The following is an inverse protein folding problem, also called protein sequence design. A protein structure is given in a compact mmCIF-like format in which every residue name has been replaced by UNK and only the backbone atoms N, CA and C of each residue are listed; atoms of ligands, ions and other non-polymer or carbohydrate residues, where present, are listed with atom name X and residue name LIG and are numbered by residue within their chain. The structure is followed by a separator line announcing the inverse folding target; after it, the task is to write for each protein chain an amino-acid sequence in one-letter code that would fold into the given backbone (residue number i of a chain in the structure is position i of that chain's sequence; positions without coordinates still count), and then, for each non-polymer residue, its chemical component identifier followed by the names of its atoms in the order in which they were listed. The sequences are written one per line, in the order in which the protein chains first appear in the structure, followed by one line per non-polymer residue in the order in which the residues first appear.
data_IF_124313923196
#
_entry.id   IF_124313923196
#
_cell.length_a   1.000
_cell.length_b   1.000
_cell.length_c   1.000
_cell.angle_alpha   90.00
_cell.angle_beta   90.00
_cell.angle_gamma   90.00
#
_symmetry.space_group_name_H-M   'P 1'
#
loop_
_entity.id
_entity.type
_entity.pdbx_description
1 polymer ?
#
# COMPACT_ATOMS: atom_id res chain seq x y z
N UNK A 1 21.35 -2.71 11.91
CA UNK A 1 20.37 -3.09 11.47
C UNK A 1 20.67 -5.10 11.63
N UNK A 2 19.47 -5.80 11.71
CA UNK A 2 19.77 -7.13 11.88
C UNK A 2 20.35 -7.78 10.39
N UNK A 3 21.76 -8.49 10.28
CA UNK A 3 21.92 -8.84 8.97
C UNK A 3 21.08 -9.87 8.21
N UNK A 4 20.42 -10.54 9.25
CA UNK A 4 20.02 -12.16 9.44
C UNK A 4 18.46 -11.60 8.27
N UNK A 5 17.75 -10.48 8.40
CA UNK A 5 16.40 -9.80 8.04
C UNK A 5 16.81 -9.47 6.97
N UNK A 6 17.90 -8.76 6.75
CA UNK A 6 18.35 -8.16 5.23
C UNK A 6 18.47 -9.54 4.30
N UNK A 7 19.31 -10.72 4.74
CA UNK A 7 19.82 -11.31 3.86
C UNK A 7 18.62 -12.58 3.19
N UNK A 8 18.02 -12.48 4.30
CA UNK A 8 16.44 -13.37 4.45
C UNK A 8 15.80 -12.83 3.17
N UNK A 9 15.24 -11.44 3.21
CA UNK A 9 14.17 -10.40 2.43
C UNK A 9 15.19 -10.85 1.19
N UNK A 10 16.86 -10.20 0.73
CA UNK A 10 17.34 -10.34 -0.24
C UNK A 10 17.36 -11.92 -1.06
N UNK A 11 17.38 -12.43 -0.27
CA UNK A 11 17.24 -14.00 -0.94
C UNK A 11 16.13 -14.44 -1.67
N UNK A 12 14.71 -14.13 -0.78
CA UNK A 12 13.17 -14.29 -0.80
C UNK A 12 13.65 -13.36 -2.32
N UNK A 13 13.49 -12.12 -2.43
CA UNK A 13 12.96 -11.36 -3.19
C UNK A 13 13.87 -11.11 -4.53
N UNK A 14 15.31 -12.00 -4.95
CA UNK A 14 16.02 -12.26 -6.06
C UNK A 14 15.40 -13.91 -6.46
N UNK A 15 14.84 -14.27 -5.64
CA UNK A 15 14.05 -15.34 -6.09
C UNK A 15 12.47 -15.63 -7.10
N UNK A 16 11.97 -14.34 -6.50
CA UNK A 16 10.60 -14.11 -6.62
C UNK A 16 10.71 -12.77 -7.28
N UNK A 17 10.72 -12.08 -7.20
CA UNK A 17 10.63 -10.47 -7.90
C UNK A 17 10.08 -10.56 -8.93
N UNK A 18 8.84 -9.67 -9.46
CA UNK A 18 8.40 -9.50 -10.37
C UNK A 18 9.15 -8.28 -11.03
N UNK A 19 9.03 -7.75 -12.37
CA UNK A 19 9.67 -6.90 -13.37
C UNK A 19 9.44 -5.48 -12.28
N UNK A 20 8.20 -5.80 -11.99
CA UNK A 20 8.24 -4.24 -10.64
C UNK A 20 9.12 -4.44 -9.62
N UNK A 21 9.89 -5.49 -8.95
CA UNK A 21 10.35 -5.39 -7.72
C UNK A 21 10.00 -5.85 -6.93
N UNK A 22 8.62 -6.49 -6.62
CA UNK A 22 7.99 -6.37 -5.56
C UNK A 22 7.99 -7.98 -5.93
N UNK A 23 7.58 -9.53 -4.56
CA UNK A 23 7.28 -9.95 -4.83
C UNK A 23 6.46 -10.77 -3.24
N UNK A 24 5.57 -11.07 -4.16
CA UNK A 24 4.54 -11.73 -2.92
C UNK A 24 4.89 -12.69 -2.70
N UNK A 25 4.42 -13.20 -0.97
CA UNK A 25 4.76 -14.44 -0.45
C UNK A 25 3.35 -15.26 0.20
N UNK A 26 3.81 -16.64 0.37
CA UNK A 26 2.49 -17.39 0.61
C UNK A 26 1.87 -16.93 1.93
N UNK A 27 2.65 -15.54 2.09
CA UNK A 27 1.93 -15.55 3.48
C UNK A 27 0.80 -14.03 3.27
N UNK A 28 -0.45 -14.14 3.81
CA UNK A 28 -1.22 -12.92 3.87
C UNK A 28 -0.87 -11.99 4.15
N UNK A 29 -0.60 -11.17 3.11
CA UNK A 29 -0.35 -10.03 3.01
C UNK A 29 1.16 -9.48 3.24
N UNK A 30 1.62 -10.62 3.50
CA UNK A 30 3.13 -10.23 2.99
C UNK A 30 4.08 -9.98 1.98
N UNK A 31 5.20 -8.69 1.62
CA UNK A 31 5.69 -8.80 0.54
C UNK A 31 7.03 -8.52 0.72
N UNK A 32 7.90 -8.43 -0.07
CA UNK A 32 9.23 -7.75 -0.34
C UNK A 32 9.54 -7.22 -1.30
N UNK A 33 10.40 -6.18 -1.47
CA UNK A 33 10.70 -5.21 -2.81
C UNK A 33 11.88 -5.54 -2.76
N UNK A 34 12.80 -5.72 -4.06
CA UNK A 34 14.26 -5.51 -4.64
C UNK A 34 13.86 -4.94 -5.87
N UNK A 35 14.88 -3.48 -5.96
CA UNK A 35 15.35 -3.37 -7.24
C UNK A 35 16.88 -3.05 -7.05
N UNK A 36 17.60 -3.26 -8.55
CA UNK A 36 18.80 -2.65 -8.87
C UNK A 36 18.91 -1.53 -9.07
N UNK A 37 18.54 -0.25 -9.06
CA UNK A 37 18.40 1.08 -10.10
C UNK A 37 17.10 1.85 -9.07
N UNK A 38 17.23 3.12 -9.05
CA UNK A 38 16.35 4.18 -9.15
C UNK A 38 15.61 3.76 -10.14
N UNK A 39 14.09 3.85 -9.82
CA UNK A 39 12.89 3.73 -10.73
C UNK A 39 12.29 5.41 -10.97
N UNK A 40 11.07 5.30 -12.11
CA UNK A 40 10.40 6.26 -11.96
C UNK A 40 9.48 6.51 -11.13
N UNK A 41 8.62 7.61 -11.07
CA UNK A 41 7.47 7.91 -9.83
C UNK A 41 6.33 6.72 -10.23
N UNK A 42 5.81 6.11 -9.42
CA UNK A 42 5.31 5.12 -8.81
C UNK A 42 3.76 5.73 -8.33
N UNK A 43 2.63 5.95 -9.18
CA UNK A 43 1.45 6.46 -8.32
C UNK A 43 0.40 4.67 -8.31
N UNK A 44 -0.02 5.04 -6.39
CA UNK A 44 -0.76 3.82 -5.71
C UNK A 44 -1.17 4.51 -5.01
N UNK A 45 -2.56 3.26 -4.83
CA UNK A 45 -3.50 3.67 -3.62
C UNK A 45 -3.18 2.40 -2.15
N UNK A 46 -1.99 3.23 -1.54
CA UNK A 46 -1.41 2.42 -0.78
C UNK A 46 -2.79 1.57 0.17
N UNK A 47 -2.56 0.03 0.72
CA UNK A 47 -3.64 -0.10 2.01
C UNK A 47 -3.26 0.27 2.95
N UNK A 48 -3.56 -0.18 4.27
CA UNK A 48 -2.72 0.33 5.45
C UNK A 48 -1.98 -1.25 5.77
N UNK A 49 -0.66 -0.66 5.75
CA UNK A 49 0.39 -1.16 6.17
C UNK A 49 1.46 -0.79 6.30
N UNK A 50 2.17 -1.85 7.46
CA UNK A 50 3.84 -1.28 7.82
C UNK A 50 4.89 -1.89 6.52
N UNK A 51 5.53 -0.97 6.80
CA UNK A 51 7.04 -0.98 6.09
C UNK A 51 7.89 -0.96 6.59
N UNK A 52 9.26 -1.85 6.17
CA UNK A 52 10.57 -1.57 6.77
C UNK A 52 11.51 -1.24 5.47
N UNK A 53 12.33 -0.48 5.55
CA UNK A 53 13.61 0.05 4.33
C UNK A 53 14.92 -0.92 5.28
N UNK A 54 15.11 -1.92 4.83
CA UNK A 54 16.45 -2.75 4.58
C UNK A 54 17.67 -2.28 4.25
N UNK A 55 17.73 -1.94 2.96
CA UNK A 55 18.74 -1.00 2.22
C UNK A 55 18.15 -0.43 1.35
N UNK A 56 19.33 0.58 1.04
CA UNK A 56 18.93 1.57 -0.28
C UNK A 56 18.15 3.02 0.15
N UNK A 57 17.04 3.56 -0.62
CA UNK A 57 16.11 4.69 -0.40
C UNK A 57 14.96 4.71 -0.76
N UNK A 58 14.12 5.09 -0.16
CA UNK A 58 12.64 5.48 -1.30
C UNK A 58 12.42 6.76 -0.51
N UNK A 59 11.49 7.44 -1.46
CA UNK A 59 10.66 8.65 -1.06
C UNK A 59 9.60 8.48 -1.50
N UNK A 60 8.59 8.77 -0.37
CA UNK A 60 6.82 8.56 -1.02
C UNK A 60 6.09 9.87 -0.37
N UNK A 61 5.32 10.30 -1.60
CA UNK A 61 4.61 11.40 -1.06
C UNK A 61 3.70 11.12 -0.94
N UNK A 62 2.87 11.47 0.59
CA UNK A 62 0.89 11.10 0.27
C UNK A 62 0.63 12.40 1.57
N UNK A 63 0.13 13.26 0.46
CA UNK A 63 -0.41 14.68 0.19
C UNK A 63 0.37 15.90 -0.40
N UNK A 64 1.16 16.65 0.54
CA UNK A 64 1.83 17.52 0.16
C UNK A 64 3.24 17.33 0.26
N UNK A 65 3.72 16.90 1.32
CA UNK A 65 5.38 16.96 1.42
C UNK A 65 5.67 15.05 1.31
N UNK A 66 6.82 15.25 0.72
CA UNK A 66 7.51 13.96 1.03
C UNK A 66 8.86 13.64 1.66
N UNK A 67 8.35 12.02 2.17
CA UNK A 67 9.00 11.36 3.28
C UNK A 67 10.07 10.10 2.65
N UNK A 68 11.04 10.59 3.35
CA UNK A 68 12.57 9.86 3.01
C UNK A 68 12.73 8.86 3.90
N UNK A 69 13.00 7.43 3.34
CA UNK A 69 12.63 6.15 4.14
C UNK A 69 13.71 5.64 4.05
N UNK A 70 14.75 5.83 5.00
CA UNK A 70 15.96 4.51 4.75
C UNK A 70 16.32 3.63 5.46
N UNK A 71 17.33 2.96 5.31
CA UNK A 71 17.68 1.74 6.07
C UNK A 71 17.42 1.84 7.87
N UNK A 72 16.78 1.01 8.72
CA UNK A 72 16.28 1.46 10.10
C UNK A 72 15.04 2.05 10.35
N UNK A 73 14.20 2.33 8.94
CA UNK A 73 12.99 3.27 9.54
C UNK A 73 11.62 1.99 8.89
N UNK A 74 10.88 2.05 9.79
CA UNK A 74 9.76 1.51 9.72
C UNK A 74 8.86 2.87 9.15
N UNK A 75 7.93 2.69 8.64
CA UNK A 75 6.72 3.07 7.86
C UNK A 75 5.22 3.04 8.01
N UNK A 76 5.08 3.93 8.88
CA UNK A 76 3.03 3.05 8.67
C UNK A 76 2.20 3.62 8.32
N UNK A 77 1.34 3.33 7.36
CA UNK A 77 0.27 3.86 6.64
C UNK A 77 -0.84 3.38 7.55
N UNK A 78 -2.16 4.25 7.61
CA UNK A 78 -2.90 3.61 8.58
C UNK A 78 -4.21 3.86 8.10
N UNK A 79 -4.73 4.12 6.96
CA UNK A 79 -5.85 4.20 5.75
C UNK A 79 -5.39 4.16 4.62
N UNK A 80 -6.67 3.47 3.73
CA UNK A 80 -6.38 3.78 2.52
C UNK A 80 -5.88 5.34 1.44
N UNK A 81 -4.43 5.61 1.28
CA UNK A 81 -4.35 7.14 0.71
C UNK A 81 -3.75 6.56 -0.65
N UNK A 82 -3.77 7.55 -1.31
CA UNK A 82 -2.88 7.74 -2.59
C UNK A 82 -1.49 8.67 -2.36
N UNK A 83 -0.89 7.47 -2.81
CA UNK A 83 0.49 8.00 -2.32
C UNK A 83 1.25 8.07 -4.02
N UNK A 84 2.43 8.41 -4.11
CA UNK A 84 3.41 8.55 -5.30
C UNK A 84 4.91 8.39 -4.42
N UNK A 85 5.20 7.20 -4.96
CA UNK A 85 6.79 6.66 -4.32
C UNK A 85 7.66 6.90 -5.47
N UNK A 86 8.80 6.93 -4.97
CA UNK A 86 9.86 6.37 -5.46
C UNK A 86 10.90 5.25 -5.45
N UNK A 87 12.18 4.56 -5.90
CA UNK A 87 13.49 4.14 -5.21
C UNK A 87 14.29 5.28 -5.91
N UNK A 88 15.13 6.08 -4.64
CA UNK A 88 16.08 7.14 -4.67
C UNK A 88 17.30 6.49 -4.84
N UNK A 89 17.87 5.67 -4.38
CA UNK A 89 19.24 4.87 -4.28
C UNK A 89 18.58 3.59 -4.14
N UNK A 90 19.49 2.89 -5.08
CA UNK A 90 19.46 1.05 -5.30
C UNK A 90 20.42 1.22 -6.39
N UNK A 91 21.48 0.30 -6.36
CA UNK A 91 22.55 -0.03 -7.17
C UNK A 91 22.22 -1.58 -7.81
N UNK A 92 23.36 -2.31 -8.35
CA UNK A 92 23.51 -3.93 -8.62
C UNK A 92 24.55 -4.20 -6.97
N UNK A 93 24.97 -3.78 -6.87
CA UNK A 93 25.98 -3.81 -5.55
C UNK A 93 25.04 -3.89 -4.29
N UNK A 94 24.18 -2.49 -4.17
CA UNK A 94 23.35 -2.03 -3.07
C UNK A 94 21.98 -1.87 -3.32
N UNK A 95 20.93 -3.15 -3.82
CA UNK A 95 19.65 -2.50 -4.21
C UNK A 95 18.92 -2.41 -3.02
N UNK A 96 18.09 -1.69 -3.18
CA UNK A 96 17.09 -1.33 -2.77
C UNK A 96 16.23 -2.90 -2.04
N UNK A 97 16.06 -3.04 -0.72
CA UNK A 97 15.09 -3.94 -0.18
C UNK A 97 14.56 -3.66 0.80
N UNK A 98 13.25 -4.03 0.89
CA UNK A 98 12.01 -3.32 2.03
C UNK A 98 10.99 -4.82 1.98
N UNK A 99 10.67 -4.69 3.12
CA UNK A 99 9.62 -5.56 3.69
C UNK A 99 8.01 -5.23 3.94
N UNK A 100 7.35 -5.37 3.64
CA UNK A 100 5.78 -4.70 3.81
C UNK A 100 5.20 -6.15 4.22
N UNK A 101 3.99 -5.40 5.87
CA UNK A 101 3.22 -6.40 5.44
C UNK A 101 2.10 -5.63 5.87
N UNK A 102 0.83 -6.17 4.93
CA UNK A 102 -0.39 -4.98 5.20
C UNK A 102 -1.03 -5.20 6.63
N UNK A 103 -1.84 -4.77 6.94
CA UNK A 103 -2.59 -4.55 8.62
C UNK A 103 -3.74 -5.43 8.28
N UNK A 104 -3.63 -6.09 9.67
CA UNK A 104 -5.38 -6.80 9.38
C UNK A 104 -5.93 -6.35 10.77
N UNK A 105 -7.20 -5.47 10.35
CA UNK A 105 -8.17 -4.68 10.43
C UNK A 105 -8.72 -6.15 12.06
N UNK A 106 -8.97 -6.81 11.36
CA UNK A 106 -9.62 -7.60 12.33
C UNK A 106 -9.04 -8.36 13.56
N UNK A 107 -7.49 -8.46 13.56
CA UNK A 107 -6.82 -8.73 14.44
C UNK A 107 -6.18 -7.70 15.56
N UNK A 108 -6.15 -6.39 14.78
CA UNK A 108 -6.34 -4.96 15.24
C UNK A 108 -6.99 -4.80 16.19
N UNK A 109 -8.33 -5.20 15.86
CA UNK A 109 -9.65 -5.08 16.59
C UNK A 109 -9.74 -5.96 18.06
N UNK A 110 -9.57 -7.47 17.72
CA UNK A 110 -9.23 -8.81 19.29
C UNK A 110 -8.29 -7.76 19.90
N UNK A 111 -6.99 -7.79 19.28
CA UNK A 111 -5.82 -6.96 20.46
C UNK A 111 -6.43 -5.74 20.98
N UNK A 112 -6.53 -4.46 20.17
CA UNK A 112 -6.90 -3.18 21.26
C UNK A 112 -8.65 -3.52 22.17
N UNK A 113 -9.43 -4.64 21.68
CA UNK A 113 -10.29 -5.27 22.56
C UNK A 113 -9.82 -5.97 23.74
N UNK A 114 -8.65 -7.18 23.65
CA UNK A 114 -7.74 -7.56 24.86
C UNK A 114 -7.01 -6.78 25.51
N UNK A 115 -6.82 -5.31 25.26
CA UNK A 115 -5.95 -4.34 25.78
C UNK A 115 -6.44 -3.70 27.02
N UNK A 116 -8.01 -3.36 26.79
CA UNK A 116 -8.88 -2.76 27.74
C UNK A 116 -8.50 -1.23 27.66
N UNK A 117 -9.01 -0.48 27.23
CA UNK A 117 -9.63 1.00 27.25
C UNK A 117 -8.25 1.62 27.01
N UNK A 118 -7.60 1.66 26.35
CA UNK A 118 -6.15 2.39 25.67
C UNK A 118 -6.75 3.78 25.16
N UNK A 119 -6.42 4.71 25.50
CA UNK A 119 -6.69 6.13 25.18
C UNK A 119 -6.83 6.13 23.59
N UNK A 120 -7.74 6.39 23.06
CA UNK A 120 -7.86 6.72 21.26
C UNK A 120 -7.16 7.98 21.21
N UNK A 121 -5.14 7.84 20.75
CA UNK A 121 -4.44 9.26 20.60
C UNK A 121 -4.89 9.68 19.31
N UNK A 122 -5.01 10.81 18.66
CA UNK A 122 -5.00 11.50 17.17
C UNK A 122 -3.57 11.42 16.77
N UNK A 123 -3.25 10.14 16.36
CA UNK A 123 -2.21 9.90 15.52
C UNK A 123 -2.75 10.00 13.72
N UNK A 124 -0.52 10.63 12.93
CA UNK A 124 -1.17 10.59 11.71
C UNK A 124 -1.62 9.83 11.06
N UNK A 125 -2.23 9.76 9.93
CA UNK A 125 -2.30 8.53 8.70
C UNK A 125 -0.85 8.41 8.11
N UNK A 126 -0.03 8.90 8.28
CA UNK A 126 1.18 7.72 7.94
C UNK A 126 2.51 8.56 9.01
N UNK A 127 3.21 7.49 9.07
CA UNK A 127 4.53 8.20 10.16
C UNK A 127 5.46 7.14 9.72
N UNK A 128 6.58 8.20 10.25
CA UNK A 128 7.85 7.23 10.11
C UNK A 128 8.38 7.00 11.48
N UNK A 129 9.39 6.12 11.52
CA UNK A 129 9.81 6.06 13.25
C UNK A 129 11.41 4.73 12.89
N UNK A 130 11.94 4.75 14.35
CA UNK A 130 12.99 4.20 13.68
C UNK A 130 12.51 2.78 14.05
N UNK A 131 12.95 1.69 13.24
CA UNK A 131 12.17 0.12 13.50
C UNK A 131 12.60 -0.64 14.76
N UNK A 132 11.85 -0.94 15.70
CA UNK A 132 11.78 -1.55 16.95
C UNK A 132 12.62 -2.93 16.50
N UNK A 133 13.23 -3.42 17.26
CA UNK A 133 13.84 -4.60 17.80
C UNK A 133 12.57 -6.04 17.78
N UNK A 134 11.51 -5.62 18.51
CA UNK A 134 10.48 -7.14 18.00
C UNK A 134 10.10 -6.55 16.50
N UNK A 135 9.69 -5.81 15.74
CA UNK A 135 9.33 -5.70 14.72
C UNK A 135 10.22 -6.89 13.77
N UNK A 136 11.77 -5.92 13.79
CA UNK A 136 12.88 -6.45 13.25
C UNK A 136 12.88 -8.31 13.14
N UNK A 137 12.65 -8.44 14.80
CA UNK A 137 12.83 -10.07 15.10
C UNK A 137 11.45 -10.94 14.09
N UNK A 138 10.34 -10.13 14.55
CA UNK A 138 8.80 -10.89 13.93
C UNK A 138 8.99 -11.13 12.65
N UNK A 139 9.65 -10.05 11.85
CA UNK A 139 9.98 -10.26 10.88
C UNK A 139 10.94 -11.01 9.71
N UNK A 140 12.07 -11.29 10.83
CA UNK A 140 13.04 -12.26 10.47
C UNK A 140 12.06 -13.70 10.51
N UNK A 141 11.38 -13.82 11.57
CA UNK A 141 10.41 -14.90 11.76
C UNK A 141 9.29 -15.57 10.83
N UNK A 142 9.05 -14.35 10.06
CA UNK A 142 7.88 -14.64 8.58
C UNK A 142 8.89 -14.76 7.79
N UNK A 143 10.16 -14.10 7.58
CA UNK A 143 10.94 -14.99 6.76
C UNK A 143 11.47 -16.15 6.65
N UNK A 144 11.60 -16.46 7.60
CA UNK A 144 12.14 -18.00 7.93
C UNK A 144 11.02 -18.89 7.70
N UNK A 145 9.84 -18.68 8.11
CA UNK A 145 8.88 -19.53 7.78
C UNK A 145 8.60 -19.91 6.11
N UNK A 146 9.01 -18.88 5.28
CA UNK A 146 8.64 -18.91 4.17
C UNK A 146 9.60 -20.43 3.71
N UNK A 147 10.82 -20.40 4.13
CA UNK A 147 11.59 -21.81 4.17
C UNK A 147 10.74 -22.97 4.61
N UNK A 148 9.81 -23.02 5.24
CA UNK A 148 8.98 -23.94 5.69
C UNK A 148 7.27 -23.58 5.06
N UNK A 149 6.91 -24.11 4.34
CA UNK A 149 5.86 -24.00 3.68
C UNK A 149 4.69 -24.75 4.24
N UNK A 150 4.72 -26.16 4.67
CA UNK A 150 3.96 -26.70 5.34
C UNK A 150 3.46 -26.13 6.67
N UNK A 151 4.28 -25.46 7.09
CA UNK A 151 4.10 -24.62 8.64
C UNK A 151 3.35 -23.78 8.39
N UNK A 152 3.61 -22.87 7.42
CA UNK A 152 2.82 -21.42 7.30
C UNK A 152 1.52 -21.36 7.43
N UNK A 153 0.32 -22.35 7.16
CA UNK A 153 -0.98 -22.67 7.62
C UNK A 153 -1.33 -22.53 9.22
N UNK A 154 -0.43 -23.22 10.00
CA UNK A 154 0.00 -23.45 11.46
C UNK A 154 0.25 -22.03 11.86
N UNK A 155 1.51 -21.32 11.49
CA UNK A 155 2.08 -20.40 12.24
C UNK A 155 1.75 -18.80 11.77
N UNK A 156 1.46 -18.59 10.63
CA UNK A 156 1.10 -17.28 10.02
C UNK A 156 0.11 -16.67 11.11
N UNK A 157 -0.91 -17.15 11.49
CA UNK A 157 -1.78 -16.57 12.17
C UNK A 157 -0.86 -16.11 13.77
N UNK A 158 -0.67 -16.48 14.41
CA UNK A 158 0.06 -16.03 15.68
C UNK A 158 1.75 -15.12 15.08
N UNK A 159 2.07 -15.25 13.94
CA UNK A 159 2.98 -14.42 13.76
C UNK A 159 2.47 -13.23 13.34
N UNK A 160 1.58 -13.01 12.61
CA UNK A 160 0.96 -11.50 12.02
C UNK A 160 -0.07 -10.99 13.37
N UNK A 161 -0.40 -11.57 14.45
CA UNK A 161 -0.75 -11.42 15.53
C UNK A 161 0.54 -10.27 16.64
N UNK A 162 1.26 -11.29 16.84
CA UNK A 162 2.58 -11.05 17.25
C UNK A 162 3.34 -9.51 16.83
N UNK A 163 3.11 -9.17 15.29
CA UNK A 163 3.24 -8.45 14.79
C UNK A 163 2.65 -6.99 15.19
N UNK A 164 1.22 -7.16 14.85
CA UNK A 164 0.40 -6.17 15.32
C UNK A 164 0.17 -5.81 16.74
N UNK A 165 0.49 -6.83 17.67
CA UNK A 165 1.12 -6.38 18.84
C UNK A 165 1.75 -5.36 19.47
N UNK A 166 3.61 -5.70 18.93
CA UNK A 166 4.61 -4.85 19.00
C UNK A 166 4.23 -3.19 18.25
N UNK A 167 3.21 -3.16 17.04
CA UNK A 167 3.04 -2.37 16.26
C UNK A 167 1.99 -1.49 17.06
N UNK A 168 1.07 -1.90 17.73
CA UNK A 168 -0.20 -1.38 18.89
C UNK A 168 0.66 -1.03 20.18
N UNK A 169 1.37 -1.40 20.69
CA UNK A 169 2.20 -1.29 21.90
C UNK A 169 3.57 0.10 22.10
N UNK A 170 4.11 -0.11 20.37
CA UNK A 170 5.48 0.43 20.27
C UNK A 170 4.96 2.05 19.94
N UNK A 171 5.71 2.92 19.27
CA UNK A 171 5.91 4.15 18.58
C UNK A 171 4.94 4.57 17.83
N UNK A 172 4.18 3.19 16.93
CA UNK A 172 3.23 3.46 16.16
C UNK A 172 1.98 3.28 16.61
N UNK A 173 2.08 2.50 17.87
CA UNK A 173 0.70 2.68 18.41
C UNK A 173 -0.85 4.07 18.52
N UNK A 174 -0.21 5.01 18.75
CA UNK A 174 -1.54 5.71 18.87
C UNK A 174 -2.16 6.28 17.36
N UNK A 175 -1.55 5.85 16.52
CA UNK A 175 -1.91 6.16 14.99
C UNK A 175 -2.69 4.43 14.94
N UNK A 176 -2.06 3.63 15.28
CA UNK A 176 -3.19 1.81 14.73
C UNK A 176 -4.19 1.36 15.50
N UNK A 177 -4.12 1.91 17.18
CA UNK A 177 -5.27 2.12 17.88
C UNK A 177 -6.72 2.83 17.42
N UNK A 178 -6.35 3.48 16.96
CA UNK A 178 -7.90 4.04 16.09
C UNK A 178 -8.11 3.24 15.34
N UNK A 179 -7.46 2.28 14.30
CA UNK A 179 -8.04 1.09 13.27
C UNK A 179 -8.76 0.01 14.08
N UNK A 180 -7.99 -0.40 15.52
CA UNK A 180 -8.57 -1.41 16.05
C UNK A 180 -10.27 -1.04 16.71
N UNK A 181 -10.30 0.17 16.81
CA UNK A 181 -11.76 0.77 17.49
C UNK A 181 -13.25 -0.29 16.77
N UNK A 182 -13.53 -0.85 17.02
CA UNK A 182 -15.07 -0.72 16.29
C UNK A 182 -15.67 -0.06 16.03
N UNK A 183 -16.05 1.06 16.38
CA UNK A 183 -16.66 2.22 16.09
C UNK A 183 -16.11 3.08 15.22
N UNK A 184 -14.56 2.69 14.74
CA UNK A 184 -13.94 4.01 14.31
C UNK A 184 -14.37 4.13 12.58
N UNK A 185 -14.96 5.12 12.86
CA UNK A 185 -15.12 6.04 11.42
C UNK A 185 -14.05 5.52 10.52
N UNK A 186 -12.60 4.92 10.66
CA UNK A 186 -11.85 4.86 9.48
C UNK A 186 -12.12 3.37 9.18
N UNK A 187 -12.64 2.54 9.79
CA UNK A 187 -13.20 1.25 9.57
C UNK A 187 -14.32 1.06 8.65
N UNK A 188 -15.06 1.73 8.91
CA UNK A 188 -16.41 2.49 8.74
C UNK A 188 -16.46 2.65 7.17
N UNK A 189 -15.19 3.59 6.82
CA UNK A 189 -14.49 4.07 5.48
C UNK A 189 -13.83 3.12 5.19
N UNK A 190 -13.16 2.10 5.52
CA UNK A 190 -12.35 1.05 4.84
C UNK A 190 -13.41 -0.24 4.34
N UNK A 191 -14.99 -0.18 4.76
CA UNK A 191 -15.75 -0.85 3.76
C UNK A 191 -16.01 -0.31 2.68
N UNK A 192 -16.41 0.84 2.57
CA UNK A 192 -16.58 1.65 0.81
C UNK A 192 -15.29 1.55 0.11
N UNK A 193 -14.28 1.84 0.97
CA UNK A 193 -12.86 1.43 -0.03
C UNK A 193 -13.06 -0.25 -0.23
N UNK A 194 -13.37 -0.76 0.04
CA UNK A 194 -13.12 -2.46 -0.34
C UNK A 194 -14.07 -1.98 -1.78
N UNK A 195 -15.24 -1.48 -1.73
CA UNK A 195 -16.57 -1.58 -2.27
C UNK A 195 -15.88 -0.91 -3.57
N UNK A 196 -15.06 0.36 -3.83
CA UNK A 196 -14.68 0.96 -4.50
C UNK A 196 -13.63 0.30 -5.19
N UNK A 197 -12.34 -0.41 -4.42
CA UNK A 197 -11.70 -1.02 -5.21
C UNK A 197 -11.95 -2.07 -5.96
N UNK A 198 -13.04 -2.90 -5.50
CA UNK A 198 -13.35 -4.23 -6.38
C UNK A 198 -14.35 -3.33 -7.59
N UNK A 199 -15.52 -2.64 -7.32
CA UNK A 199 -16.19 -2.39 -8.32
C UNK A 199 -16.10 -0.74 -8.84
N UNK A 200 -14.55 -0.61 -8.73
CA UNK A 200 -14.05 0.97 -9.45
C UNK A 200 -14.81 1.44 -10.88
N UNK A 201 -14.81 0.51 -11.49
CA UNK A 201 -15.08 0.71 -13.34
C UNK A 201 -16.67 0.96 -12.89
N UNK A 202 -17.47 0.44 -12.15
CA UNK A 202 -18.95 0.35 -12.43
C UNK A 202 -19.27 2.22 -11.50
N UNK A 203 -20.90 2.95 -11.92
CA UNK A 203 -20.92 3.90 -11.61
C UNK A 203 -21.37 3.20 -9.96
N UNK A 204 -20.56 4.44 -9.19
CA UNK A 204 -21.19 3.78 -7.91
C UNK A 204 -21.92 5.29 -7.19
N UNK A 205 -22.72 5.49 -6.59
CA UNK A 205 -23.30 6.52 -6.24
C UNK A 205 -23.04 6.98 -4.72
N UNK A 206 -22.53 7.95 -4.28
CA UNK A 206 -22.58 8.23 -2.88
C UNK A 206 -23.52 7.52 -1.96
N UNK A 207 -24.87 7.37 -2.11
CA UNK A 207 -25.81 6.39 -1.03
C UNK A 207 -25.36 5.06 -0.93
N UNK A 208 -25.11 4.32 -1.92
CA UNK A 208 -24.41 3.24 -1.88
C UNK A 208 -22.96 3.17 -1.16
N UNK A 209 -22.27 4.18 -1.51
CA UNK A 209 -21.02 3.85 -0.68
C UNK A 209 -21.56 4.44 0.43
N UNK A 210 -22.55 5.15 0.93
CA UNK A 210 -22.35 5.37 2.44
C UNK A 210 -23.27 4.24 3.21
N UNK A 211 -23.80 3.98 2.31
CA UNK A 211 -25.02 2.03 2.68
C UNK A 211 -23.67 1.61 3.33
N UNK A 212 -22.73 1.01 2.39
CA UNK A 212 -21.66 0.23 2.77
C UNK A 212 -20.89 0.53 4.09
N UNK A 213 -20.67 1.89 4.71
CA UNK A 213 -19.92 2.34 5.50
C UNK A 213 -21.07 2.25 6.79
N UNK A 214 -21.94 2.42 6.13
CA UNK A 214 -23.36 2.12 7.21
C UNK A 214 -23.02 3.60 8.45
N UNK A 215 -23.18 4.62 7.15
CA UNK A 215 -23.02 6.50 7.11
C UNK A 215 -24.41 6.99 6.46
N UNK A 216 -24.30 7.65 7.17
CA UNK A 216 -25.55 8.88 6.26
C UNK A 216 -24.58 9.73 5.46
N UNK A 217 -25.34 9.48 4.03
CA UNK A 217 -24.34 10.33 2.79
C UNK A 217 -23.35 11.69 3.12
N UNK A 218 -23.68 12.89 3.86
CA UNK A 218 -23.22 13.57 4.85
C UNK A 218 -22.42 13.55 5.56
N UNK A 219 -22.42 12.36 6.42
CA UNK A 219 -21.41 11.44 7.64
C UNK A 219 -20.29 10.92 6.60
N UNK A 220 -21.29 10.24 5.33
CA UNK A 220 -19.80 9.83 5.49
C UNK A 220 -19.03 10.52 4.06
N UNK A 221 -19.32 11.35 3.34
CA UNK A 221 -18.43 12.42 2.27
C UNK A 221 -17.57 12.80 3.17
N UNK A 222 -17.27 13.78 4.66
CA UNK A 222 -16.99 14.31 5.77
C UNK A 222 -15.91 12.98 6.22
N UNK A 223 -16.32 12.00 6.77
CA UNK A 223 -15.27 11.02 6.94
C UNK A 223 -14.35 10.54 5.85
N UNK A 224 -15.05 10.02 4.78
CA UNK A 224 -14.22 9.42 3.34
C UNK A 224 -13.24 10.58 3.43
N UNK A 225 -12.92 12.08 3.27
CA UNK A 225 -12.14 12.68 2.87
C UNK A 225 -11.04 13.10 4.14
N UNK A 226 -11.36 12.94 5.32
CA UNK A 226 -10.81 13.39 6.33
C UNK A 226 -9.93 11.57 6.51
N UNK A 227 -10.08 11.17 6.18
CA UNK A 227 -9.89 9.54 6.07
C UNK A 227 -8.72 9.20 5.01
N UNK A 228 -9.12 9.35 3.96
CA UNK A 228 -8.09 8.95 2.27
C UNK A 228 -7.90 10.42 1.75
N UNK A 229 -8.13 11.85 2.76
CA UNK A 229 -8.05 13.03 2.00
C UNK A 229 -8.27 13.04 0.37
N UNK A 230 -9.35 12.75 0.01
CA UNK A 230 -10.08 12.49 -1.57
C UNK A 230 -11.25 12.66 -1.01
N UNK A 231 -12.55 13.06 -2.29
CA UNK A 231 -13.58 12.51 -2.36
C UNK A 231 -13.91 11.07 -2.64
N UNK A 232 -14.80 10.50 -2.34
CA UNK A 232 -15.34 9.31 -2.91
C UNK A 232 -14.94 9.35 -4.78
N UNK A 233 -15.35 10.06 -5.38
CA UNK A 233 -15.34 10.38 -6.43
C UNK A 233 -13.87 10.60 -7.35
N UNK A 234 -13.11 11.23 -6.53
CA UNK A 234 -11.91 11.55 -6.98
C UNK A 234 -10.71 10.21 -6.43
N UNK A 235 -11.20 9.44 -5.40
CA UNK A 235 -10.62 8.38 -5.46
C UNK A 235 -11.31 7.25 -5.99
N UNK A 236 -12.01 6.78 -6.68
CA UNK A 236 -12.82 6.19 -7.46
C UNK A 236 -11.78 6.42 -9.32
N UNK A 237 -11.87 7.70 -9.31
CA UNK A 237 -11.09 8.32 -10.59
C UNK A 237 -9.31 7.75 -10.22
N UNK A 238 -8.58 7.52 -9.07
CA UNK A 238 -8.02 7.67 -9.38
C UNK A 238 -7.44 6.04 -9.46
N UNK A 239 -8.01 5.29 -8.82
CA UNK A 239 -8.06 3.97 -8.91
C UNK A 239 -8.22 3.44 -10.62
N UNK A 240 -9.35 4.11 -11.02
CA UNK A 240 -9.61 3.59 -12.62
C UNK A 240 -8.18 4.07 -13.46
N UNK A 241 -7.64 5.37 -13.20
CA UNK A 241 -6.33 6.20 -13.85
C UNK A 241 -4.86 4.91 -13.97
N UNK A 242 -4.84 4.72 -12.31
CA UNK A 242 -4.11 3.73 -11.85
C UNK A 242 -4.07 2.14 -12.99
N UNK A 243 -5.23 1.97 -12.39
CA UNK A 243 -5.42 0.37 -13.44
C UNK A 243 -5.65 0.27 -14.80
N UNK A 244 -5.68 1.50 -15.12
CA UNK A 244 -5.58 1.71 -16.85
C UNK A 244 -4.52 2.03 -17.27
N UNK A 245 -3.28 2.37 -16.28
CA UNK A 245 -1.54 2.74 -16.56
C UNK A 245 -1.24 0.83 -16.59
N UNK A 246 -1.80 0.41 -15.58
CA UNK A 246 -1.51 -0.90 -15.61
C UNK A 246 -1.57 -1.81 -16.74
N UNK A 247 -2.75 -1.65 -17.36
CA UNK A 247 -3.39 -2.62 -18.10
C UNK A 247 -2.53 -2.25 -19.54
N UNK A 248 -2.22 -0.69 -20.00
CA UNK A 248 -1.22 0.10 -20.91
C UNK A 248 0.17 -0.81 -20.94
N UNK A 249 0.57 -1.14 -19.73
CA UNK A 249 2.06 -0.92 -19.71
C UNK A 249 2.62 -2.62 -19.51
N UNK A 250 1.28 -2.97 -18.67
CA UNK A 250 1.82 -5.06 -18.08
C UNK A 250 1.16 -5.63 -19.75
N UNK A 251 -0.09 -5.11 -19.91
CA UNK A 251 -0.84 -6.26 -20.71
C UNK A 251 -0.96 -5.65 -21.93
N UNK A 252 -0.37 -4.64 -22.28
CA UNK A 252 -0.24 -4.10 -23.50
C UNK A 252 -1.61 -3.09 -24.47
N UNK A 253 -2.40 -2.83 -22.98
CA UNK A 253 -4.17 -3.07 -23.70
C UNK A 253 -3.18 -0.81 -25.17
N UNK A 254 -4.89 -1.25 -25.48
CA UNK A 254 -4.72 0.25 -25.96
C UNK A 254 -5.04 1.53 -25.11
N UNK A 255 -5.25 2.54 -25.53
CA UNK A 255 -5.60 3.63 -24.49
C UNK A 255 -7.24 3.51 -24.26
N UNK A 256 -7.98 3.28 -25.52
CA UNK A 256 -9.41 3.38 -25.24
C UNK A 256 -9.73 2.36 -25.19
N UNK A 257 -8.99 0.92 -25.38
CA UNK A 257 -9.45 -0.28 -24.75
C UNK A 257 -9.54 -0.15 -23.00
N UNK A 258 -8.09 0.52 -22.59
CA UNK A 258 -7.94 0.62 -20.98
C UNK A 258 -9.05 1.73 -20.60
N UNK A 259 -9.21 2.75 -21.11
CA UNK A 259 -10.03 3.64 -20.65
C UNK A 259 -11.50 3.13 -20.09
N UNK A 260 -12.39 2.34 -21.53
CA UNK A 260 -13.39 1.15 -21.25
C UNK A 260 -13.44 0.24 -20.63
N UNK A 261 -12.30 0.11 -19.60
CA UNK A 261 -12.47 -1.36 -19.25
C UNK A 261 -12.43 -0.41 -17.90
N UNK A 262 -11.67 0.19 -17.65
CA UNK A 262 -11.78 0.97 -16.46
C UNK A 262 -12.94 1.95 -15.73
N UNK A 263 -14.12 1.77 -16.95
CA UNK A 263 -15.75 2.57 -16.79
C UNK A 263 -15.52 3.71 -16.91
N UNK A 264 -14.32 4.68 -18.22
CA UNK A 264 -14.69 5.97 -18.44
C UNK A 264 -16.00 5.85 -19.69
N UNK A 265 -16.01 6.72 -19.77
CA UNK A 265 -17.18 6.80 -20.99
C UNK A 265 -16.95 7.37 -22.38
N UNK A 266 -15.96 7.96 -21.92
CA UNK A 266 -15.12 8.93 -22.87
C UNK A 266 -14.13 8.88 -22.78
N UNK A 267 -13.18 8.27 -23.94
CA UNK A 267 -11.67 8.60 -23.94
C UNK A 267 -10.88 9.77 -23.93
N UNK A 268 -11.56 10.56 -24.85
CA UNK A 268 -10.94 12.36 -24.68
C UNK A 268 -11.05 12.71 -23.08
N UNK A 269 -11.95 12.29 -22.08
CA UNK A 269 -11.96 12.75 -20.71
C UNK A 269 -11.04 11.94 -20.22
N UNK A 270 -11.09 10.94 -20.70
CA UNK A 270 -9.88 9.79 -19.77
C UNK A 270 -8.23 10.42 -20.16
N UNK A 271 -8.14 10.67 -21.38
CA UNK A 271 -6.49 10.96 -21.95
C UNK A 271 -6.21 12.43 -21.01
N UNK A 272 -7.22 13.71 -20.64
CA UNK A 272 -7.60 14.71 -20.13
C UNK A 272 -7.07 14.50 -18.94
N UNK A 273 -7.71 13.25 -18.31
CA UNK A 273 -7.60 13.25 -16.82
C UNK A 273 -6.34 12.67 -16.54
N UNK A 274 -5.81 11.03 -17.41
CA UNK A 274 -4.59 10.58 -17.62
C UNK A 274 -3.39 11.71 -17.52
N UNK A 275 -3.62 12.28 -18.75
CA UNK A 275 -2.26 13.26 -18.50
C UNK A 275 -1.94 14.28 -17.23
N UNK A 276 -3.31 14.70 -16.80
CA UNK A 276 -2.89 15.33 -15.55
C UNK A 276 -2.66 15.09 -14.32
N UNK A 277 -2.72 13.63 -14.37
CA UNK A 277 -1.92 12.62 -13.16
C UNK A 277 -0.86 12.10 -13.39
N UNK A 278 -0.33 11.94 -14.45
CA UNK A 278 0.92 10.96 -14.77
C UNK A 278 2.12 12.29 -15.23
N UNK A 279 1.69 12.90 -16.39
CA UNK A 279 2.30 14.21 -16.73
C UNK A 279 2.49 13.70 -18.39
N UNK A 280 2.17 13.21 -19.08
CA UNK A 280 2.07 12.38 -20.26
C UNK A 280 0.48 11.78 -20.72
N UNK A 281 0.25 11.90 -21.87
CA UNK A 281 -0.90 11.08 -22.99
C UNK A 281 -0.65 10.00 -22.74
N UNK A 282 -1.68 9.42 -22.28
CA UNK A 282 -1.56 7.49 -22.37
C UNK A 282 -0.36 7.07 -23.42
N UNK A 283 -1.01 7.37 -24.81
CA UNK A 283 -0.52 6.29 -25.62
C UNK A 283 1.36 6.94 -25.91
N UNK A 284 1.65 7.90 -25.93
CA UNK A 284 2.57 8.68 -25.27
C UNK A 284 3.60 8.04 -24.69
N UNK A 285 2.80 7.86 -22.83
CA UNK A 285 3.71 6.89 -21.77
C UNK A 285 4.14 6.01 -22.37
N UNK A 286 3.21 5.12 -23.18
CA UNK A 286 3.42 3.60 -23.53
C UNK A 286 4.52 3.51 -24.38
N UNK A 287 4.61 4.45 -25.66
CA UNK A 287 5.47 4.36 -26.45
C UNK A 287 7.11 4.46 -25.81
N UNK A 288 7.04 5.68 -25.15
CA UNK A 288 8.24 5.91 -24.08
C UNK A 288 8.71 4.79 -23.25
N UNK A 289 7.81 3.85 -22.88
CA UNK A 289 8.14 2.98 -22.10
C UNK A 289 8.84 1.50 -23.14
N UNK A 290 7.94 1.52 -23.57
CA UNK A 290 8.84 0.35 -25.19
C UNK A 290 9.90 0.88 -25.24
N UNK A 291 9.97 2.28 -25.94
CA UNK A 291 11.45 2.69 -26.18
C UNK A 291 12.71 2.17 -25.31
N UNK A 292 12.10 2.21 -23.91
CA UNK A 292 12.97 2.15 -23.16
C UNK A 292 13.62 0.87 -22.73
N UNK A 293 12.59 -0.05 -22.86
CA UNK A 293 12.20 -1.53 -23.01
C UNK A 293 13.40 -1.85 -23.75
N UNK A 294 13.59 -1.63 -25.05
CA UNK A 294 14.34 -2.02 -26.36
C UNK A 294 15.78 -1.51 -26.13
N UNK A 295 16.02 -0.38 -25.26
CA UNK A 295 17.39 0.14 -25.72
C UNK A 295 18.02 -0.37 -24.34
N UNK A 296 17.45 -1.49 -23.51
CA UNK A 296 18.84 -1.53 -22.40
C UNK A 296 18.59 -3.35 -22.23
#
# INVERSE_FOLDING_TARGET
MNNLLLNAVARYAAAHAEPSGMALTPFDGLSTMRLTAPNELQHSIQKPLVCLVLQGAKQVTIGKEPLELRPGNSMLISADLPAVSQIVSASQQEPYLAIALELDLSVLTDLTTAMEGAPVQNGALVQTKPAQKELITTALRMMELLDKPESIPILQAQLVREMHYWLLVGEHGPAIRRLGWPDAHVRRVARAVSVLRTDYAKSLSVEQLASSAGMSPSSFFNHFRKVTTLSPLQFQKKLRLIEARRLMLTEGSTASHAAFTVGYESVSQFTREYRRMFGLPPAQETQEVKRKAHAG
#
